data_IF_590578606751
#
_entry.id   IF_590578606751
#
_cell.length_a   1.000
_cell.length_b   1.000
_cell.length_c   1.000
_cell.angle_alpha   90.00
_cell.angle_beta   90.00
_cell.angle_gamma   90.00
#
_symmetry.space_group_name_H-M   'P 1'
#
loop_
_entity.id
_entity.type
_entity.pdbx_description
1 polymer ?
#
# COMPACT_ATOMS: atom_id res chain seq x y z
N UNK A 1 -11.18 -16.22 1.66
CA UNK A 1 -9.41 -15.52 1.39
C UNK A 1 -8.13 -16.06 1.57
N UNK A 2 -7.38 -16.53 1.01
CA UNK A 2 -6.27 -17.16 1.25
C UNK A 2 -5.81 -16.21 2.01
N UNK A 3 -4.94 -16.20 3.00
CA UNK A 3 -4.05 -14.92 3.82
C UNK A 3 -3.01 -15.84 3.03
N UNK A 4 -2.14 -15.11 1.63
CA UNK A 4 -0.73 -14.51 1.11
C UNK A 4 0.54 -14.59 2.28
N UNK A 5 1.30 -15.56 2.24
CA UNK A 5 2.22 -15.38 3.57
C UNK A 5 2.98 -14.97 2.69
N UNK A 6 3.97 -13.92 3.50
CA UNK A 6 5.27 -13.18 3.50
C UNK A 6 6.45 -13.44 3.48
N UNK A 7 7.99 -13.50 3.15
CA UNK A 7 8.65 -13.45 4.11
C UNK A 7 9.46 -11.83 4.47
N UNK A 8 9.63 -11.57 6.04
CA UNK A 8 9.44 -10.39 6.24
C UNK A 8 11.49 -10.16 5.79
N UNK A 9 11.67 -9.45 5.09
CA UNK A 9 13.28 -9.22 4.68
C UNK A 9 14.30 -8.40 5.99
N UNK A 10 13.90 -8.15 7.00
CA UNK A 10 14.53 -7.85 8.18
C UNK A 10 14.56 -9.00 8.98
N UNK A 11 14.10 -9.74 9.46
CA UNK A 11 13.53 -10.51 10.88
C UNK A 11 13.20 -12.42 9.72
N UNK A 12 13.27 -11.57 8.58
CA UNK A 12 13.06 -13.11 8.09
C UNK A 12 11.88 -14.38 8.13
N UNK A 13 11.04 -13.80 8.96
CA UNK A 13 9.89 -14.38 9.65
C UNK A 13 8.98 -14.63 8.58
N UNK A 14 8.30 -15.42 8.48
CA UNK A 14 6.53 -15.81 7.75
C UNK A 14 5.21 -14.69 8.43
N UNK A 15 5.15 -13.74 7.76
CA UNK A 15 4.41 -12.81 7.71
C UNK A 15 2.83 -13.15 7.03
N UNK A 16 1.65 -12.61 7.45
CA UNK A 16 0.77 -12.30 7.04
C UNK A 16 0.60 -11.34 5.49
N UNK A 17 0.50 -11.17 4.11
CA UNK A 17 0.80 -9.94 3.15
C UNK A 17 -0.36 -8.81 3.83
N UNK A 18 -0.33 -7.57 3.63
CA UNK A 18 -0.94 -6.44 3.96
C UNK A 18 -0.69 -6.25 5.27
N UNK A 19 -0.05 -6.68 6.30
CA UNK A 19 0.30 -6.18 7.92
C UNK A 19 1.07 -5.01 7.35
N UNK A 20 0.81 -3.91 8.02
CA UNK A 20 1.44 -2.76 7.76
C UNK A 20 2.74 -2.59 8.91
N UNK A 21 3.04 -3.62 9.94
CA UNK A 21 4.44 -3.34 10.78
C UNK A 21 4.04 -5.10 10.64
N UNK A 22 5.54 -5.60 10.64
CA UNK A 22 5.77 -6.77 11.10
C UNK A 22 5.76 -7.48 12.36
N UNK A 23 5.18 -8.28 12.58
CA UNK A 23 4.51 -8.26 14.38
C UNK A 23 5.84 -9.13 14.81
N UNK A 24 6.97 -9.22 14.55
CA UNK A 24 8.58 -9.75 14.83
C UNK A 24 9.12 -8.81 15.40
N UNK A 25 9.92 -7.99 14.36
CA UNK A 25 10.87 -7.34 14.18
C UNK A 25 10.00 -5.49 14.44
N UNK A 26 8.95 -5.52 14.37
CA UNK A 26 8.39 -4.33 14.25
C UNK A 26 8.29 -2.96 12.92
N UNK A 27 9.35 -4.03 11.87
CA UNK A 27 9.97 -2.71 10.67
C UNK A 27 8.20 -2.70 10.37
N UNK A 28 8.49 -1.81 9.15
CA UNK A 28 7.38 -1.12 8.30
C UNK A 28 7.35 -2.06 7.27
N UNK A 29 6.60 -2.19 6.81
CA UNK A 29 5.83 -3.05 5.26
C UNK A 29 5.69 -2.13 4.39
N UNK A 30 6.83 -1.91 3.47
CA UNK A 30 7.04 -0.72 1.84
C UNK A 30 6.13 -1.12 1.35
N UNK A 31 4.77 -2.25 1.09
CA UNK A 31 4.03 -2.17 0.36
C UNK A 31 3.21 -1.99 0.94
N UNK A 32 3.11 -2.33 1.70
CA UNK A 32 1.10 -1.28 2.33
C UNK A 32 1.39 0.51 1.85
N UNK A 33 2.45 0.85 2.39
CA UNK A 33 2.87 2.49 1.95
C UNK A 33 2.48 2.72 0.68
N UNK A 34 3.14 2.35 -0.32
CA UNK A 34 3.02 2.14 -1.67
C UNK A 34 1.74 2.35 -2.26
N UNK A 35 0.59 0.96 -2.07
CA UNK A 35 -0.36 0.75 -1.74
C UNK A 35 -1.33 2.06 -1.30
N UNK A 36 -0.99 2.46 -1.02
CA UNK A 36 -2.17 3.75 -0.07
C UNK A 36 -1.76 5.14 -0.84
N UNK A 37 -0.40 5.29 -1.71
CA UNK A 37 -0.03 6.57 -1.81
C UNK A 37 -0.40 6.23 -3.28
N UNK A 38 -0.27 4.95 -3.46
CA UNK A 38 -0.88 4.79 -5.50
C UNK A 38 -2.48 5.15 -5.27
N UNK A 39 -2.92 4.96 -4.75
CA UNK A 39 -4.67 5.11 -4.62
C UNK A 39 -5.08 6.18 -4.26
N UNK A 40 -4.42 7.50 -3.71
CA UNK A 40 -4.21 8.54 -3.50
C UNK A 40 -3.80 9.30 -4.55
N UNK A 41 -3.11 9.04 -5.21
CA UNK A 41 -2.44 10.14 -6.52
C UNK A 41 -3.44 9.37 -7.60
N UNK A 42 -3.79 7.88 -7.87
CA UNK A 42 -4.76 7.85 -8.69
C UNK A 42 -6.03 8.55 -8.75
N UNK A 43 -6.71 8.73 -7.35
CA UNK A 43 -7.87 9.54 -6.76
C UNK A 43 -7.49 11.00 -7.62
N UNK A 44 -6.52 11.44 -6.86
CA UNK A 44 -6.07 12.97 -7.16
C UNK A 44 -6.12 13.53 -8.54
N UNK A 45 -4.93 12.72 -9.62
CA UNK A 45 -5.50 12.40 -10.98
C UNK A 45 -6.68 12.34 -11.54
N UNK A 46 -7.37 11.48 -11.22
CA UNK A 46 -8.84 11.33 -11.44
C UNK A 46 -10.02 12.64 -11.47
N UNK A 47 -9.33 13.41 -10.51
CA UNK A 47 -10.36 14.24 -10.01
C UNK A 47 -9.89 15.60 -10.60
N UNK A 48 -8.48 15.98 -10.66
CA UNK A 48 -7.95 16.84 -11.85
C UNK A 48 -8.13 16.71 -12.84
N UNK A 49 -8.63 15.78 -13.80
CA UNK A 49 -8.90 15.70 -15.04
C UNK A 49 -10.36 16.15 -14.75
N UNK A 50 -11.46 15.31 -14.09
CA UNK A 50 -12.63 15.82 -14.16
C UNK A 50 -13.09 17.18 -14.15
N UNK A 51 -11.82 17.70 -12.80
CA UNK A 51 -12.50 19.27 -13.06
C UNK A 51 -11.65 20.00 -14.20
N UNK A 52 -10.88 19.97 -15.00
CA UNK A 52 -10.63 19.99 -16.17
C UNK A 52 -11.61 19.99 -17.33
N UNK A 53 -12.40 19.07 -17.15
CA UNK A 53 -13.23 18.98 -18.49
C UNK A 53 -14.21 19.64 -18.07
N UNK A 54 -14.55 20.09 -16.74
CA UNK A 54 -16.07 21.01 -16.47
C UNK A 54 -15.57 22.27 -16.21
N UNK A 55 -14.61 22.80 -16.54
CA UNK A 55 -14.19 23.87 -16.30
C UNK A 55 -13.63 24.44 -17.83
N UNK A 56 -13.21 23.67 -18.65
CA UNK A 56 -12.67 24.00 -19.85
C UNK A 56 -14.19 23.80 -21.37
#
# INVERSE_FOLDING_TARGET
MSKQEVKCHYCKNMIEKGVKNCPHCNTVNPSVRVKEVMIWTLGMVVVLYVATRIFA
#
